data_IF_445506778935
#
_entry.id   IF_445506778935
#
_cell.length_a   1.000
_cell.length_b   1.000
_cell.length_c   1.000
_cell.angle_alpha   90.00
_cell.angle_beta   90.00
_cell.angle_gamma   90.00
#
_symmetry.space_group_name_H-M   'P 1'
#
loop_
_entity.id
_entity.type
_entity.pdbx_description
1 polymer ?
#
# COMPACT_ATOMS: atom_id res chain seq x y z
N UNK A 1 40.44 6.18 -41.28
CA UNK A 1 39.36 6.46 -41.49
C UNK A 1 38.27 6.47 -40.10
N UNK A 2 37.85 8.01 -39.48
CA UNK A 2 37.51 8.59 -38.39
C UNK A 2 35.59 8.04 -38.79
N UNK A 3 35.40 7.38 -38.05
CA UNK A 3 33.80 7.06 -38.49
C UNK A 3 33.13 8.67 -37.70
N UNK A 4 32.18 9.25 -38.98
CA UNK A 4 31.35 10.28 -38.53
C UNK A 4 30.59 9.57 -37.45
N UNK A 5 30.15 10.41 -36.27
CA UNK A 5 29.79 10.31 -34.75
C UNK A 5 27.95 10.55 -35.66
N UNK A 6 27.20 9.51 -35.15
CA UNK A 6 25.41 9.23 -35.45
C UNK A 6 24.82 10.32 -35.20
N UNK A 7 24.38 10.99 -35.67
CA UNK A 7 23.16 12.01 -35.32
C UNK A 7 22.34 11.49 -34.08
N UNK A 8 22.19 12.20 -32.60
CA UNK A 8 21.89 11.84 -31.64
C UNK A 8 20.76 13.24 -30.99
N UNK A 9 19.65 12.53 -29.97
CA UNK A 9 18.62 13.85 -29.74
C UNK A 9 19.05 14.50 -28.75
N UNK A 10 20.82 14.53 -28.30
CA UNK A 10 20.85 15.41 -27.26
C UNK A 10 21.30 16.67 -27.56
N UNK A 11 21.26 17.83 -26.79
CA UNK A 11 21.51 18.94 -26.72
C UNK A 11 23.41 18.95 -26.27
N UNK A 12 24.01 19.71 -26.68
CA UNK A 12 24.20 20.62 -28.12
C UNK A 12 24.15 19.35 -29.09
N UNK A 13 23.68 19.73 -30.49
CA UNK A 13 23.49 18.47 -31.18
C UNK A 13 24.81 18.64 -32.08
N UNK A 14 25.63 19.14 -31.92
CA UNK A 14 26.65 19.35 -32.12
C UNK A 14 28.46 18.68 -31.77
N UNK A 15 27.13 17.52 -30.33
CA UNK A 15 28.22 17.18 -29.56
C UNK A 15 28.56 15.88 -30.10
N UNK A 16 29.99 15.23 -30.33
CA UNK A 16 30.11 13.65 -30.96
C UNK A 16 30.06 13.12 -29.73
N UNK A 17 29.11 11.69 -30.12
CA UNK A 17 29.26 10.48 -29.48
C UNK A 17 29.60 9.45 -30.01
N UNK A 18 30.46 9.27 -30.16
CA UNK A 18 31.40 7.93 -31.19
C UNK A 18 31.27 6.92 -30.89
N UNK A 19 30.50 6.33 -29.87
CA UNK A 19 29.59 5.15 -29.03
C UNK A 19 28.26 5.27 -29.05
N UNK A 20 27.56 6.48 -30.05
CA UNK A 20 25.99 6.35 -29.77
C UNK A 20 25.52 5.10 -30.27
N UNK A 21 24.38 4.04 -29.58
CA UNK A 21 23.48 3.48 -30.17
C UNK A 21 22.17 4.06 -29.92
N UNK A 22 21.51 4.65 -31.35
CA UNK A 22 20.46 4.66 -31.18
C UNK A 22 19.01 3.77 -30.38
N UNK A 23 18.14 4.40 -30.04
CA UNK A 23 17.19 2.46 -29.31
C UNK A 23 16.41 2.46 -30.39
N UNK A 24 16.16 1.26 -30.88
CA UNK A 24 15.64 0.73 -31.77
C UNK A 24 14.56 0.18 -31.66
N UNK A 25 14.04 0.12 -30.27
CA UNK A 25 12.68 -0.26 -29.88
C UNK A 25 11.52 0.94 -29.83
N UNK A 26 10.42 1.13 -30.22
CA UNK A 26 9.29 1.57 -29.85
C UNK A 26 8.79 1.92 -28.66
N UNK A 27 8.66 3.10 -28.30
CA UNK A 27 7.94 3.34 -26.17
C UNK A 27 7.12 1.82 -26.10
N UNK A 28 6.20 2.36 -26.75
CA UNK A 28 5.01 1.50 -26.13
C UNK A 28 5.97 -0.03 -26.45
N UNK A 29 6.65 -0.63 -27.13
CA UNK A 29 7.05 -1.87 -26.98
C UNK A 29 7.78 -1.93 -25.63
N UNK A 30 8.63 -1.05 -25.37
CA UNK A 30 9.47 -0.87 -23.75
C UNK A 30 9.03 -1.14 -22.84
N UNK A 31 7.64 -0.13 -22.48
CA UNK A 31 6.71 0.20 -21.56
C UNK A 31 5.70 -1.55 -21.64
N UNK A 32 5.02 -2.01 -22.70
CA UNK A 32 4.19 -3.04 -22.89
C UNK A 32 5.31 -4.24 -22.30
N UNK A 33 6.75 -4.72 -22.44
CA UNK A 33 7.53 -5.59 -22.17
C UNK A 33 7.08 -5.26 -20.85
N UNK A 34 8.09 -4.15 -20.12
CA UNK A 34 8.28 -3.78 -19.19
C UNK A 34 7.09 -4.20 -17.68
N UNK A 35 5.78 -3.86 -18.49
CA UNK A 35 4.37 -3.66 -17.59
C UNK A 35 4.32 -5.08 -17.51
N UNK A 36 3.98 -6.04 -18.73
CA UNK A 36 3.93 -7.27 -19.02
C UNK A 36 4.63 -7.88 -17.41
N UNK A 37 6.07 -8.40 -17.96
CA UNK A 37 7.05 -8.81 -17.03
C UNK A 37 6.46 -8.29 -15.13
N UNK A 38 6.48 -7.02 -15.23
CA UNK A 38 6.02 -6.93 -13.92
C UNK A 38 4.78 -7.16 -13.31
N UNK A 39 3.83 -7.38 -14.40
CA UNK A 39 2.33 -7.84 -13.20
C UNK A 39 2.83 -9.31 -13.40
N UNK A 40 3.53 -9.97 -13.91
CA UNK A 40 3.73 -11.12 -14.02
C UNK A 40 4.39 -11.54 -12.52
N UNK A 41 5.88 -10.83 -12.62
CA UNK A 41 6.48 -10.65 -11.26
C UNK A 41 5.35 -10.69 -10.27
N UNK A 42 4.79 -9.88 -9.91
CA UNK A 42 4.00 -9.15 -9.00
C UNK A 42 3.05 -10.69 -8.72
N UNK A 43 2.09 -11.06 -10.12
CA UNK A 43 1.32 -11.92 -9.72
C UNK A 43 1.83 -13.40 -9.22
N UNK A 44 2.64 -13.66 -9.63
CA UNK A 44 3.82 -15.03 -9.31
C UNK A 44 4.26 -15.04 -7.63
N UNK A 45 4.72 -13.81 -7.22
CA UNK A 45 5.23 -13.34 -6.25
C UNK A 45 3.54 -13.68 -5.21
N UNK A 46 2.71 -12.77 -5.58
CA UNK A 46 0.85 -12.83 -4.62
C UNK A 46 0.84 -14.17 -4.09
N UNK A 47 1.04 -14.92 -5.70
CA UNK A 47 0.23 -16.18 -5.58
C UNK A 47 1.29 -17.24 -4.54
N UNK A 48 2.40 -16.96 -4.64
CA UNK A 48 3.62 -18.24 -4.13
C UNK A 48 3.27 -17.30 -2.50
N UNK A 49 3.13 -15.88 -2.08
CA UNK A 49 3.07 -15.56 -0.86
C UNK A 49 1.99 -15.73 -0.56
N UNK A 50 0.60 -15.84 -0.95
CA UNK A 50 -0.72 -15.92 -0.33
C UNK A 50 -0.58 -17.41 -0.33
N UNK A 51 0.08 -18.59 -1.05
CA UNK A 51 0.03 -20.29 -0.67
C UNK A 51 0.98 -20.21 0.71
N UNK A 52 2.06 -19.14 1.07
CA UNK A 52 3.16 -19.94 1.78
C UNK A 52 2.06 -19.22 3.27
N UNK A 53 1.43 -17.91 3.11
CA UNK A 53 0.76 -17.69 3.98
C UNK A 53 -0.48 -18.45 4.67
N UNK A 54 -0.58 -19.28 3.72
CA UNK A 54 -1.98 -19.83 4.24
C UNK A 54 -1.64 -21.25 4.92
N UNK A 55 -0.23 -21.48 5.07
CA UNK A 55 0.12 -22.13 5.97
C UNK A 55 -0.29 -21.70 7.70
N UNK A 56 -0.34 -20.44 7.57
CA UNK A 56 -0.19 -19.74 8.74
C UNK A 56 -1.91 -19.37 9.10
N UNK A 57 -2.26 -19.31 8.19
CA UNK A 57 -3.72 -19.06 7.77
C UNK A 57 -4.66 -20.30 6.89
N UNK A 58 -5.13 -21.41 6.75
CA UNK A 58 -5.85 -22.07 5.92
C UNK A 58 -7.01 -21.36 5.29
N UNK A 59 -7.97 -20.27 5.91
CA UNK A 59 -8.73 -19.58 5.45
C UNK A 59 -9.06 -19.09 3.70
N UNK A 60 -7.84 -18.40 4.14
CA UNK A 60 -7.39 -17.92 2.56
C UNK A 60 -7.20 -18.86 1.52
N UNK A 61 -6.73 -20.20 1.76
CA UNK A 61 -7.02 -21.57 0.76
C UNK A 61 -8.44 -21.86 0.85
N UNK A 62 -9.34 -22.23 1.96
CA UNK A 62 -10.29 -22.42 1.88
C UNK A 62 -11.62 -20.79 1.16
N UNK A 63 -10.94 -19.84 1.16
CA UNK A 63 -11.81 -18.97 0.76
C UNK A 63 -12.98 -18.48 1.15
N UNK A 64 -12.17 -18.28 3.04
CA UNK A 64 -13.51 -18.02 4.00
C UNK A 64 -14.39 -17.06 3.72
N UNK A 65 -15.83 -17.16 4.15
CA UNK A 65 -16.48 -15.71 3.94
C UNK A 65 -16.27 -14.23 4.37
N UNK A 66 -15.45 -14.41 5.46
CA UNK A 66 -15.32 -13.44 7.00
C UNK A 66 -14.17 -12.65 6.20
N UNK A 67 -13.24 -13.79 5.84
CA UNK A 67 -11.60 -13.29 5.03
C UNK A 67 -11.87 -12.81 3.51
N UNK A 68 -12.22 -13.34 2.95
CA UNK A 68 -13.03 -12.64 1.82
C UNK A 68 -13.39 -10.94 1.44
N UNK A 69 -14.29 -11.14 2.70
CA UNK A 69 -15.08 -10.04 2.51
C UNK A 69 -14.60 -8.77 3.17
N UNK A 70 -13.34 -8.95 4.27
CA UNK A 70 -12.48 -8.36 4.70
C UNK A 70 -11.22 -7.67 3.89
N UNK A 71 -10.67 -8.55 2.64
CA UNK A 71 -9.76 -8.66 1.64
C UNK A 71 -10.55 -7.35 0.44
N UNK A 72 -11.64 -8.23 0.07
CA UNK A 72 -12.10 -7.40 -0.80
C UNK A 72 -12.58 -5.82 -0.58
N UNK A 73 -13.00 -5.51 0.75
CA UNK A 73 -13.44 -4.02 1.18
C UNK A 73 -12.08 -3.63 1.36
N UNK A 74 -10.85 -3.87 1.97
CA UNK A 74 -9.34 -3.03 2.41
C UNK A 74 -9.26 -2.95 0.39
N UNK A 75 -9.06 -3.98 -0.32
CA UNK A 75 -8.68 -4.00 -1.57
C UNK A 75 -9.37 -3.22 -2.42
N UNK A 76 -10.61 -2.54 -2.63
CA UNK A 76 -11.21 -1.72 -3.14
C UNK A 76 -11.68 -0.35 -2.78
N UNK A 77 -11.44 -0.20 -1.23
CA UNK A 77 -11.97 0.68 -0.66
C UNK A 77 -10.43 1.47 0.09
N UNK A 78 -10.16 0.85 0.80
CA UNK A 78 -8.90 1.40 2.11
C UNK A 78 -7.66 1.43 1.08
N UNK A 79 -6.88 0.64 -0.05
CA UNK A 79 -6.25 0.60 -1.17
C UNK A 79 -6.03 1.66 -1.75
N UNK A 80 -7.35 2.25 -2.42
CA UNK A 80 -7.19 3.51 -3.21
C UNK A 80 -7.25 4.65 -1.69
N UNK A 81 -7.90 4.69 -0.82
CA UNK A 81 -7.90 5.83 -0.16
C UNK A 81 -6.57 5.70 0.57
N UNK A 82 -5.79 5.03 0.60
CA UNK A 82 -4.59 4.98 1.26
C UNK A 82 -3.34 5.95 0.11
N UNK A 83 -3.44 5.56 -0.84
CA UNK A 83 -3.18 6.73 -2.50
C UNK A 83 -3.01 7.61 -2.53
N UNK A 84 -4.78 7.85 -2.29
CA UNK A 84 -5.20 9.33 -1.33
C UNK A 84 -4.74 10.43 -0.49
N UNK A 85 -4.49 9.03 0.20
CA UNK A 85 -4.05 9.81 1.46
C UNK A 85 -2.25 10.24 1.91
N UNK A 86 -1.79 9.53 0.68
CA UNK A 86 -0.50 9.83 0.22
C UNK A 86 -0.48 11.50 -0.35
N UNK A 87 -1.16 11.42 -1.13
CA UNK A 87 -1.63 12.08 -2.34
C UNK A 87 -1.92 13.89 -1.31
N UNK A 88 -3.28 13.46 -0.25
CA UNK A 88 -3.15 14.64 0.61
C UNK A 88 -2.01 15.06 1.74
N UNK A 89 -1.39 13.84 2.15
CA UNK A 89 -0.08 14.50 2.43
C UNK A 89 1.24 15.19 1.91
N UNK A 90 1.24 14.61 0.65
CA UNK A 90 2.29 15.61 -0.40
C UNK A 90 1.55 16.56 -0.36
N UNK A 91 0.78 17.19 -0.51
CA UNK A 91 0.14 18.44 -1.41
C UNK A 91 -0.23 18.58 0.05
N UNK A 92 -0.29 19.12 0.68
CA UNK A 92 -0.18 19.51 2.44
C UNK A 92 -2.36 19.68 2.29
N UNK A 93 -3.37 19.18 2.26
CA UNK A 93 -4.67 19.14 2.21
C UNK A 93 -5.02 19.18 3.42
N UNK A 94 -5.86 20.03 3.96
CA UNK A 94 -6.69 20.39 4.88
C UNK A 94 -7.29 18.91 5.87
N UNK A 95 -7.57 18.16 4.74
CA UNK A 95 -8.18 16.99 5.01
C UNK A 95 -7.01 15.28 5.24
N UNK A 96 -5.99 15.77 5.43
CA UNK A 96 -4.91 14.66 5.09
C UNK A 96 -5.27 14.01 6.26
N UNK A 97 -4.82 14.60 7.90
CA UNK A 97 -5.09 14.13 8.97
C UNK A 97 -6.51 13.51 9.48
N UNK A 98 -7.70 13.79 8.67
CA UNK A 98 -8.98 13.43 8.53
C UNK A 98 -9.41 12.10 7.86
N UNK A 99 -8.97 11.76 6.64
CA UNK A 99 -8.49 10.73 5.89
C UNK A 99 -7.76 10.04 6.53
N UNK A 100 -6.57 10.15 6.80
CA UNK A 100 -5.28 9.17 7.75
C UNK A 100 -6.36 8.06 8.60
N UNK A 101 -7.11 9.17 9.44
CA UNK A 101 -7.83 8.53 10.73
C UNK A 101 -8.88 7.27 10.16
N UNK A 102 -9.58 8.14 9.15
CA UNK A 102 -10.65 7.32 8.51
C UNK A 102 -9.86 6.00 8.14
N UNK A 103 -9.31 5.93 7.55
CA UNK A 103 -8.45 4.49 6.88
C UNK A 103 -7.90 3.74 8.03
N UNK A 104 -7.45 4.37 9.09
CA UNK A 104 -6.88 3.41 10.22
C UNK A 104 -7.98 2.69 10.82
N UNK A 105 -8.95 3.80 10.88
CA UNK A 105 -9.94 3.09 11.57
C UNK A 105 -11.04 1.82 11.22
N UNK A 106 -10.68 1.70 9.86
CA UNK A 106 -11.53 0.67 8.84
C UNK A 106 -10.35 -0.50 8.88
N UNK A 107 -8.87 -0.16 8.86
CA UNK A 107 -8.06 -1.64 9.17
C UNK A 107 -7.78 -1.70 11.23
N UNK A 108 -8.51 -1.20 11.42
CA UNK A 108 -8.24 -1.61 12.77
C UNK A 108 -9.46 -2.35 12.78
N UNK A 109 -10.69 -1.80 12.71
CA UNK A 109 -12.15 -2.63 12.47
C UNK A 109 -11.90 -4.11 11.31
N UNK A 110 -11.22 -4.13 10.25
CA UNK A 110 -11.58 -5.32 9.65
C UNK A 110 -10.22 -6.34 10.29
N UNK A 111 -9.48 -5.66 10.92
CA UNK A 111 -8.25 -6.32 11.53
C UNK A 111 -8.86 -7.28 12.83
N UNK A 112 -10.16 -6.09 13.22
CA UNK A 112 -10.93 -7.16 14.80
C UNK A 112 -11.59 -8.25 14.21
N UNK A 113 -12.51 -7.90 13.23
CA UNK A 113 -13.21 -8.49 12.45
C UNK A 113 -12.64 -10.23 11.93
N UNK A 114 -11.36 -9.88 11.81
CA UNK A 114 -10.57 -10.85 10.96
C UNK A 114 -9.99 -11.65 12.22
N UNK A 115 -9.61 -11.10 13.27
CA UNK A 115 -9.57 -12.20 14.78
C UNK A 115 -10.60 -12.94 15.24
N UNK A 116 -11.63 -11.63 15.56
CA UNK A 116 -13.02 -12.30 15.89
C UNK A 116 -13.59 -13.39 15.36
N UNK A 117 -13.72 -13.67 13.86
CA UNK A 117 -14.46 -14.19 12.91
C UNK A 117 -13.11 -15.75 13.12
N UNK A 118 -11.90 -15.70 13.55
CA UNK A 118 -10.91 -16.70 14.06
C UNK A 118 -11.20 -17.36 15.24
N UNK A 119 -11.63 -16.73 16.04
CA UNK A 119 -11.90 -17.28 17.65
C UNK A 119 -13.15 -17.67 17.79
N UNK A 120 -14.31 -17.35 16.94
CA UNK A 120 -15.47 -17.89 16.56
C UNK A 120 -15.50 -19.59 16.37
N UNK A 121 -14.41 -19.41 15.29
CA UNK A 121 -15.06 -20.60 14.33
C UNK A 121 -13.54 -21.97 14.93
N UNK A 122 -13.35 -21.62 16.02
CA UNK A 122 -12.48 -22.40 16.96
C UNK A 122 -10.88 -22.36 16.52
N UNK A 123 -9.95 -21.47 16.02
CA UNK A 123 -8.90 -21.31 16.08
C UNK A 123 -8.31 -22.32 15.27
N UNK A 124 -8.71 -23.16 14.88
CA UNK A 124 -7.97 -24.73 13.96
C UNK A 124 -7.55 -24.66 12.98
N UNK A 125 -6.98 -23.42 12.18
CA UNK A 125 -6.52 -23.09 10.63
C UNK A 125 -5.18 -23.38 10.59
N UNK A 126 -4.48 -22.91 11.72
CA UNK A 126 -2.74 -22.90 11.15
C UNK A 126 -2.21 -24.69 11.37
N UNK A 127 -1.12 -24.89 10.52
CA UNK A 127 -0.43 -25.91 9.94
C UNK A 127 0.19 -26.65 11.32
N UNK A 128 0.54 -25.45 11.77
CA UNK A 128 1.65 -25.35 13.20
C UNK A 128 1.77 -24.07 14.09
N UNK A 129 1.93 -24.55 15.64
CA UNK A 129 2.21 -23.42 16.14
C UNK A 129 3.45 -22.30 15.87
N UNK A 130 3.93 -22.50 15.26
CA UNK A 130 5.50 -21.47 14.67
C UNK A 130 4.58 -20.86 13.45
N UNK A 131 3.69 -21.16 12.41
CA UNK A 131 3.48 -20.25 11.86
C UNK A 131 1.90 -19.79 12.40
N UNK A 132 1.20 -20.44 13.44
CA UNK A 132 -0.16 -19.44 13.89
C UNK A 132 1.18 -18.10 14.54
N UNK A 133 2.00 -18.72 15.50
CA UNK A 133 2.33 -17.08 16.07
C UNK A 133 3.45 -16.28 15.01
N UNK A 134 4.25 -16.92 14.16
CA UNK A 134 4.83 -16.00 13.08
C UNK A 134 4.18 -14.74 12.36
N UNK A 135 3.08 -15.83 11.57
CA UNK A 135 2.64 -15.39 10.44
C UNK A 135 1.01 -14.89 10.84
N UNK A 136 0.14 -15.81 11.58
CA UNK A 136 -1.06 -15.43 11.79
C UNK A 136 -1.16 -13.77 13.04
N UNK A 137 -0.56 -14.20 14.07
CA UNK A 137 -0.52 -13.28 14.88
C UNK A 137 0.48 -12.17 15.22
N UNK A 138 2.17 -12.35 14.55
CA UNK A 138 2.67 -11.31 14.79
C UNK A 138 2.70 -10.60 13.37
N UNK A 139 2.12 -11.38 12.28
CA UNK A 139 1.97 -10.08 10.86
C UNK A 139 1.31 -9.86 10.74
N UNK A 140 0.11 -9.72 11.32
CA UNK A 140 -1.01 -9.14 11.50
C UNK A 140 -1.22 -7.94 12.54
N UNK A 141 -0.21 -7.98 13.85
CA UNK A 141 0.09 -7.38 14.54
C UNK A 141 0.23 -6.31 14.10
N UNK A 142 0.71 -5.75 13.20
CA UNK A 142 1.41 -4.55 12.67
C UNK A 142 0.09 -4.06 11.95
N UNK A 143 -1.33 -4.70 11.51
CA UNK A 143 -2.30 -3.92 10.81
C UNK A 143 -3.31 -3.92 12.33
N UNK A 144 -2.91 -3.79 13.66
CA UNK A 144 -3.36 -2.62 14.69
C UNK A 144 -2.30 -2.16 15.44
N UNK A 145 -1.16 -2.47 15.75
CA UNK A 145 -0.13 -1.24 15.96
C UNK A 145 0.04 0.25 15.19
N UNK A 146 0.12 -0.10 13.61
CA UNK A 146 0.48 0.76 12.92
C UNK A 146 -0.65 1.87 12.50
N UNK A 147 -2.18 1.56 12.40
CA UNK A 147 -2.97 2.69 12.62
C UNK A 147 -3.23 2.75 13.60
N UNK A 148 -2.95 1.97 14.93
CA UNK A 148 -3.21 2.62 16.71
C UNK A 148 -2.58 4.48 16.39
N UNK A 149 -1.23 3.87 16.36
CA UNK A 149 -0.27 5.12 16.12
C UNK A 149 -0.94 6.06 14.74
N UNK A 150 -1.26 5.71 14.42
CA UNK A 150 -1.58 7.08 13.26
C UNK A 150 -2.81 7.95 13.73
N UNK A 151 -3.69 7.29 14.53
CA UNK A 151 -4.62 7.83 14.91
C UNK A 151 -4.79 8.91 16.03
N UNK A 152 -3.46 8.39 16.91
CA UNK A 152 -3.39 8.69 17.79
C UNK A 152 -2.30 10.24 17.78
N UNK A 153 -1.26 10.09 16.47
CA UNK A 153 -0.79 11.45 15.96
C UNK A 153 -2.27 12.19 15.44
N UNK A 154 -2.71 11.68 14.64
CA UNK A 154 -3.77 12.73 13.91
C UNK A 154 -4.88 13.25 14.93
N UNK A 155 -4.81 12.41 15.72
CA UNK A 155 -6.18 12.99 16.91
C UNK A 155 -5.30 14.44 17.31
N UNK A 156 -4.32 14.14 17.83
CA UNK A 156 -3.72 14.67 18.78
C UNK A 156 -3.38 16.52 17.73
N UNK A 157 -3.06 16.18 16.05
CA UNK A 157 -2.72 17.39 15.13
C UNK A 157 -4.20 17.91 15.02
N UNK A 158 -5.42 17.00 14.89
CA UNK A 158 -6.81 18.03 14.69
C UNK A 158 -7.33 18.49 15.78
N UNK A 159 -7.47 18.14 17.28
CA UNK A 159 -7.80 18.80 18.58
C UNK A 159 -6.48 19.95 18.69
N UNK A 160 -5.44 20.15 18.60
CA UNK A 160 -4.38 21.32 18.66
C UNK A 160 -5.35 22.46 17.18
N UNK A 161 -5.66 22.01 16.27
CA UNK A 161 -5.58 22.68 14.87
C UNK A 161 -7.29 23.90 15.22
N UNK A 162 -8.41 22.63 16.09
CA UNK A 162 -9.20 23.01 16.58
C UNK A 162 -9.24 24.22 17.67
N UNK A 163 -8.63 24.12 18.63
CA UNK A 163 -7.97 24.69 19.57
C UNK A 163 -7.54 26.08 19.44
N UNK A 164 -6.45 26.09 18.11
CA UNK A 164 -6.53 27.78 17.78
C UNK A 164 -7.76 28.34 16.85
N UNK A 165 -8.30 27.32 16.39
CA UNK A 165 -9.75 27.93 15.80
C UNK A 165 -10.57 28.87 17.00
N UNK A 166 -10.88 28.22 17.97
CA UNK A 166 -11.82 28.67 18.95
C UNK A 166 -10.84 29.57 19.84
N UNK A 167 -10.00 29.72 20.15
CA UNK A 167 -8.55 30.69 20.75
C UNK A 167 -9.23 31.73 19.90
N UNK A 168 -9.11 31.74 18.29
CA UNK A 168 -8.86 32.85 17.39
C UNK A 168 -10.43 34.12 17.39
N UNK A 169 -11.49 33.04 17.63
CA UNK A 169 -12.89 33.44 18.12
C UNK A 169 -13.32 34.24 18.63
N UNK A 170 -12.58 33.55 20.53
CA UNK A 170 -12.70 33.99 21.71
C UNK A 170 -11.84 35.57 21.73
N UNK A 171 -11.04 35.96 20.58
CA UNK A 171 -10.52 37.54 20.66
C UNK A 171 -10.92 37.99 20.12
N UNK A 172 -11.55 37.76 18.61
CA UNK A 172 -12.09 38.68 17.80
C UNK A 172 -13.54 39.20 18.40
N UNK A 173 -13.93 38.67 19.55
CA UNK A 173 -15.36 38.88 20.46
C UNK A 173 -15.05 39.59 21.35
#
# INVERSE_FOLDING_TARGET
MATQGEDHPYVPRDLKLPDYVPVFLSQSTILSVYGIASLLVVSFMWILSGKEYSKGDSRYAGRDSGVVAVEGITAVLEGPACLLAVYAIATKKSYNYILQVAISLGQLYGTAVYFLTSLLDGDDFAASTYYYYAYYVFANGWWVLIPTIIIIRCWKKICAACQVVEQKKAKTR
#
